data_IF_416224554084
#
_entry.id   IF_416224554084
#
_cell.length_a   1.000
_cell.length_b   1.000
_cell.length_c   1.000
_cell.angle_alpha   90.00
_cell.angle_beta   90.00
_cell.angle_gamma   90.00
#
_symmetry.space_group_name_H-M   'P 1'
#
loop_
_entity.id
_entity.type
_entity.pdbx_description
1 polymer ?
#
# COMPACT_ATOMS: atom_id res chain seq x y z
N UNK A 1 18.55 -7.58 1.61
CA UNK A 1 17.39 -8.35 1.89
C UNK A 1 16.58 -7.05 1.21
N UNK A 2 15.23 -7.84 0.75
CA UNK A 2 14.60 -7.10 -0.07
C UNK A 2 12.98 -7.20 0.80
N UNK A 3 12.47 -6.17 0.63
CA UNK A 3 11.60 -6.42 1.53
C UNK A 3 9.94 -6.87 0.98
N UNK A 4 9.37 -7.25 1.14
CA UNK A 4 7.88 -7.41 0.27
C UNK A 4 7.16 -6.72 0.38
N UNK A 5 5.76 -6.80 -0.30
CA UNK A 5 4.93 -5.48 -0.10
C UNK A 5 4.51 -5.53 0.91
N UNK A 6 4.04 -7.03 1.44
CA UNK A 6 3.37 -6.87 2.84
C UNK A 6 4.32 -5.80 3.80
N UNK A 7 5.42 -6.00 3.64
CA UNK A 7 6.23 -5.68 4.62
C UNK A 7 6.25 -4.54 4.24
N UNK A 8 6.44 -3.62 3.16
CA UNK A 8 6.42 -2.00 3.34
C UNK A 8 5.30 -1.93 3.97
N UNK A 9 4.04 -2.11 3.70
CA UNK A 9 2.65 -1.85 3.62
C UNK A 9 2.57 -1.60 5.13
N UNK A 10 2.86 -2.75 5.96
CA UNK A 10 2.88 -3.12 7.10
C UNK A 10 3.92 -1.57 7.71
N UNK A 11 4.79 -1.68 7.34
CA UNK A 11 6.31 -0.52 7.68
C UNK A 11 5.14 0.71 7.26
N UNK A 12 4.93 1.08 6.88
CA UNK A 12 3.99 2.47 6.17
C UNK A 12 3.03 2.87 7.33
N UNK A 13 2.07 1.51 7.81
CA UNK A 13 1.33 1.77 8.36
C UNK A 13 1.71 2.19 9.82
N UNK A 14 2.62 1.51 10.35
CA UNK A 14 2.89 1.71 11.77
C UNK A 14 3.57 3.02 11.81
N UNK A 15 4.28 3.61 10.63
CA UNK A 15 5.31 4.76 10.58
C UNK A 15 4.07 5.78 10.81
N UNK A 16 2.76 5.80 10.38
CA UNK A 16 1.34 6.68 10.45
C UNK A 16 0.73 6.74 11.33
N UNK A 17 1.14 5.67 12.16
CA UNK A 17 0.38 5.43 13.51
C UNK A 17 -1.39 4.76 13.44
N UNK A 18 -1.16 4.43 12.15
CA UNK A 18 -2.93 4.18 11.86
C UNK A 18 -3.03 2.41 12.34
N UNK A 19 -3.96 2.11 12.91
CA UNK A 19 -4.42 1.00 12.91
C UNK A 19 -4.95 0.57 11.49
N UNK A 20 -5.21 -0.84 11.51
CA UNK A 20 -6.17 -1.59 10.28
C UNK A 20 -7.32 -0.69 10.31
N UNK A 21 -8.13 -0.71 11.29
CA UNK A 21 -9.32 -0.15 11.24
C UNK A 21 -9.44 0.61 11.34
N UNK A 22 -8.21 1.81 11.12
CA UNK A 22 -8.68 3.44 10.87
C UNK A 22 -7.90 3.89 9.36
N UNK A 23 -7.36 2.95 8.90
CA UNK A 23 -7.18 3.21 7.42
C UNK A 23 -8.59 2.30 6.78
N UNK A 24 -8.99 1.29 7.09
CA UNK A 24 -10.00 0.60 6.36
C UNK A 24 -11.18 1.75 6.57
N UNK A 25 -11.28 2.73 7.38
CA UNK A 25 -11.98 3.50 7.73
C UNK A 25 -12.00 4.99 6.93
N UNK A 26 -10.75 5.53 6.75
CA UNK A 26 -10.20 6.46 6.13
C UNK A 26 -10.57 5.72 3.79
N UNK A 27 -10.32 4.87 4.12
CA UNK A 27 -10.09 4.14 2.51
C UNK A 27 -11.97 4.35 2.28
N UNK A 28 -13.06 4.53 2.83
CA UNK A 28 -13.91 4.75 2.29
C UNK A 28 -14.59 6.02 1.67
N UNK A 29 -13.14 6.68 2.34
CA UNK A 29 -13.55 8.36 2.08
C UNK A 29 -12.99 8.66 0.75
N UNK A 30 -12.77 7.76 0.22
CA UNK A 30 -12.18 7.79 -1.63
C UNK A 30 -13.59 7.93 -2.20
N UNK A 31 -12.88 8.59 -3.46
CA UNK A 31 -14.17 8.99 -4.19
C UNK A 31 -14.31 7.77 -5.01
N UNK A 32 -13.66 6.82 -5.42
CA UNK A 32 -13.69 5.60 -6.03
C UNK A 32 -13.89 4.24 -5.18
N UNK A 33 -14.94 3.68 -4.93
CA UNK A 33 -15.51 2.61 -4.71
C UNK A 33 -14.74 1.46 -4.49
N UNK A 34 -13.86 1.72 -5.89
CA UNK A 34 -12.89 0.10 -6.05
C UNK A 34 -11.72 0.78 -5.01
N UNK A 35 -11.62 1.60 -5.01
CA UNK A 35 -10.57 1.92 -4.14
C UNK A 35 -10.63 1.68 -2.22
N UNK A 36 -11.67 1.65 -2.08
CA UNK A 36 -12.26 0.95 -0.34
C UNK A 36 -11.27 -0.41 0.05
N UNK A 37 -10.81 -0.22 1.03
CA UNK A 37 -10.33 -1.58 1.67
C UNK A 37 -11.01 -1.45 3.04
N UNK A 38 -11.04 -3.20 3.02
CA UNK A 38 -11.47 -3.39 4.72
C UNK A 38 -10.53 -3.55 5.19
N UNK A 39 -10.76 -3.97 6.57
CA UNK A 39 -9.78 -4.44 7.71
C UNK A 39 -9.20 -5.64 7.29
N UNK A 40 -10.55 -6.84 6.90
CA UNK A 40 -9.85 -7.81 6.24
C UNK A 40 -9.10 -8.18 5.30
N UNK A 41 -9.34 -6.98 4.30
CA UNK A 41 -8.41 -7.25 2.96
C UNK A 41 -6.63 -6.49 3.97
N UNK A 42 -6.47 -5.68 4.39
CA UNK A 42 -5.64 -4.93 5.02
C UNK A 42 -4.83 -6.14 5.25
N UNK A 43 -5.32 -6.77 6.52
CA UNK A 43 -4.92 -7.91 7.12
C UNK A 43 -4.34 -8.55 6.08
N UNK A 44 -4.95 -9.10 5.00
CA UNK A 44 -4.14 -9.87 4.31
C UNK A 44 -3.15 -9.79 3.41
N UNK A 45 -3.36 -8.50 2.93
CA UNK A 45 -1.89 -7.75 2.27
C UNK A 45 -0.81 -7.87 3.01
N UNK A 46 -1.00 -7.66 4.37
CA UNK A 46 0.20 -7.26 5.55
C UNK A 46 0.49 -8.69 5.97
N UNK A 47 0.15 -9.44 6.05
CA UNK A 47 0.66 -10.79 6.15
C UNK A 47 0.63 -11.96 5.03
N UNK A 48 0.73 -11.17 3.64
CA UNK A 48 1.51 -11.83 2.45
C UNK A 48 0.72 -12.61 1.78
N UNK A 49 -0.63 -12.91 2.48
CA UNK A 49 -1.58 -14.11 1.77
C UNK A 49 -2.27 -13.30 0.81
N UNK A 50 -2.57 -11.87 0.17
CA UNK A 50 -2.81 -11.43 -0.74
C UNK A 50 -1.65 -10.68 -1.33
N UNK A 51 -1.41 -10.85 -2.48
CA UNK A 51 -0.04 -11.13 -3.02
C UNK A 51 -0.87 -10.32 -4.62
N UNK A 52 -1.82 -10.21 -4.80
CA UNK A 52 -1.98 -9.26 -6.05
C UNK A 52 -3.40 -8.71 -5.77
N UNK A 53 -2.69 -7.39 -5.04
CA UNK A 53 -4.00 -6.61 -4.96
C UNK A 53 -4.25 -5.71 -5.53
N UNK A 54 -5.39 -5.00 -5.73
CA UNK A 54 -5.85 -4.23 -7.51
C UNK A 54 -5.01 -3.04 -7.45
N UNK A 55 -5.01 -2.54 -8.06
CA UNK A 55 -3.51 -1.27 -8.31
C UNK A 55 -5.01 0.42 -7.68
N UNK A 56 -6.27 -0.11 -8.17
CA UNK A 56 -7.10 1.55 -7.30
C UNK A 56 -7.11 1.00 -5.63
N UNK A 57 -6.89 -0.04 -5.18
CA UNK A 57 -6.81 -0.15 -3.63
C UNK A 57 -5.40 0.40 -2.97
N UNK A 58 -3.88 -0.17 -4.00
CA UNK A 58 -3.21 0.07 -4.16
C UNK A 58 -2.45 2.15 -3.55
N UNK A 59 -3.35 2.53 -4.98
CA UNK A 59 -3.54 3.74 -4.90
C UNK A 59 -3.99 4.91 -3.94
N UNK A 60 -5.10 4.23 -3.18
CA UNK A 60 -6.37 4.41 -1.92
C UNK A 60 -4.77 4.38 -0.91
N UNK A 61 -4.03 3.74 -0.57
CA UNK A 61 -3.06 3.31 0.28
C UNK A 61 -1.61 4.28 0.60
N UNK A 62 -1.55 4.61 -0.87
CA UNK A 62 -0.39 5.69 -1.23
C UNK A 62 -1.22 6.54 -0.73
N UNK A 63 -2.29 6.83 -1.24
CA UNK A 63 -2.79 8.19 -0.65
C UNK A 63 -2.94 8.41 1.07
N UNK A 64 -3.30 7.27 1.66
CA UNK A 64 -3.46 7.53 3.02
C UNK A 64 -1.97 7.61 3.43
N UNK A 65 -1.38 6.38 2.84
CA UNK A 65 0.39 7.14 3.35
C UNK A 65 1.16 8.28 3.17
N UNK A 66 0.58 8.57 2.41
CA UNK A 66 1.57 9.87 2.03
C UNK A 66 2.40 9.91 0.67
N UNK A 67 2.44 8.28 0.53
CA UNK A 67 3.84 8.16 -0.16
C UNK A 67 3.16 7.69 -2.02
N UNK A 68 4.04 7.66 -2.56
CA UNK A 68 3.73 7.83 -4.23
C UNK A 68 3.77 5.87 -4.55
N UNK A 69 2.71 5.40 -5.25
CA UNK A 69 3.15 4.66 -6.04
C UNK A 69 4.69 3.63 -6.41
N UNK A 70 5.13 4.70 -6.94
CA UNK A 70 6.88 3.75 -7.23
C UNK A 70 7.56 3.64 -5.57
N UNK A 71 7.06 4.59 -4.71
CA UNK A 71 7.59 3.60 -3.49
C UNK A 71 7.21 2.56 -2.96
N UNK A 72 6.15 1.72 -3.54
CA UNK A 72 5.84 0.51 -3.23
C UNK A 72 6.29 -0.53 -4.32
N UNK A 73 6.53 0.04 -5.33
CA UNK A 73 6.50 -1.05 -6.67
C UNK A 73 8.06 -1.27 -7.04
N UNK A 74 8.84 -0.12 -6.19
CA UNK A 74 10.39 -0.03 -6.73
C UNK A 74 10.90 -1.04 -5.99
N UNK A 75 11.80 -1.82 -7.03
CA UNK A 75 12.60 -3.05 -6.67
C UNK A 75 13.70 -2.43 -6.48
N UNK A 76 14.45 -2.88 -5.28
CA UNK A 76 15.82 -2.75 -4.57
C UNK A 76 16.63 -2.47 -6.04
N UNK A 77 16.59 -3.36 -7.02
CA UNK A 77 17.71 -3.71 -8.45
C UNK A 77 17.19 -2.70 -9.30
N UNK A 78 16.55 -1.50 -9.18
CA UNK A 78 15.70 -0.80 -9.87
C UNK A 78 16.71 0.00 -9.77
N UNK A 79 17.68 0.11 -10.69
CA UNK A 79 17.40 1.15 -10.65
C UNK A 79 17.14 2.08 -11.31
N UNK A 80 16.97 2.00 -11.71
CA UNK A 80 16.88 2.40 -12.41
C UNK A 80 16.57 3.78 -12.97
N UNK A 81 16.92 4.03 -13.46
CA UNK A 81 16.00 4.63 -13.97
C UNK A 81 15.79 5.49 -14.73
N UNK A 82 15.94 5.56 -14.68
CA UNK A 82 15.81 5.86 -15.28
C UNK A 82 15.66 6.98 -15.66
N UNK A 83 15.46 7.12 -15.83
CA UNK A 83 15.37 7.40 -16.26
C UNK A 83 15.49 8.65 -16.84
N UNK A 84 15.05 8.27 -17.10
CA UNK A 84 15.11 8.51 -17.57
C UNK A 84 14.95 9.33 -18.02
N UNK A 85 14.56 9.51 -18.58
CA UNK A 85 14.97 9.68 -19.29
C UNK A 85 14.64 10.37 -19.49
#
# INVERSE_FOLDING_TARGET
MTMTLADKLKKLRKKTKLSMSQVARISELSPDHRGGITQGYLSRLESGKENNPSLMKLMTLCSIYMVEPNDLFVKSSLKKPRKTR
#
